data_IF_743146892168
#
_entry.id   IF_743146892168
#
_cell.length_a   1.000
_cell.length_b   1.000
_cell.length_c   1.000
_cell.angle_alpha   90.00
_cell.angle_beta   90.00
_cell.angle_gamma   90.00
#
_symmetry.space_group_name_H-M   'P 1'
#
loop_
_entity.id
_entity.type
_entity.pdbx_description
1 polymer ?
#
# COMPACT_ATOMS: atom_id res chain seq x y z
N UNK A 1 0.94 -15.05 -23.49
CA UNK A 1 1.60 -14.29 -22.74
C UNK A 1 0.12 -13.61 -21.77
N UNK A 2 0.36 -13.40 -20.40
CA UNK A 2 -0.86 -13.64 -19.59
C UNK A 2 -1.07 -11.35 -20.28
N UNK A 3 -2.43 -11.23 -20.55
CA UNK A 3 -2.91 -9.99 -20.70
C UNK A 3 -3.59 -8.98 -19.49
N UNK A 4 -3.15 -7.63 -19.35
CA UNK A 4 -3.85 -7.21 -18.34
C UNK A 4 -5.60 -7.39 -18.91
N UNK A 5 -6.32 -7.33 -19.49
CA UNK A 5 -7.52 -8.00 -19.70
C UNK A 5 -7.89 -9.33 -19.32
N UNK A 6 -7.72 -10.29 -19.39
CA UNK A 6 -7.78 -11.79 -19.13
C UNK A 6 -7.64 -11.38 -17.81
N UNK A 7 -6.92 -11.03 -16.74
CA UNK A 7 -6.61 -11.32 -15.58
C UNK A 7 -7.91 -9.93 -15.31
N UNK A 8 -7.94 -9.14 -15.68
CA UNK A 8 -9.06 -8.30 -15.20
C UNK A 8 -10.33 -8.57 -14.64
N UNK A 9 -10.49 -9.57 -16.34
CA UNK A 9 -12.11 -10.47 -16.13
C UNK A 9 -12.29 -11.17 -15.54
N UNK A 10 -11.26 -12.54 -15.16
CA UNK A 10 -11.27 -13.29 -14.36
C UNK A 10 -11.53 -13.18 -12.78
N UNK A 11 -10.42 -11.79 -12.30
CA UNK A 11 -10.52 -11.14 -11.20
C UNK A 11 -11.98 -10.89 -10.60
N UNK A 12 -12.28 -9.98 -12.00
CA UNK A 12 -14.01 -9.25 -11.30
C UNK A 12 -14.48 -10.92 -11.21
N UNK A 13 -14.97 -11.19 -12.06
CA UNK A 13 -15.60 -12.65 -12.29
C UNK A 13 -15.94 -13.79 -10.68
N UNK A 14 -14.74 -13.93 -10.42
CA UNK A 14 -14.18 -14.66 -9.23
C UNK A 14 -14.68 -13.97 -8.11
N UNK A 15 -14.82 -12.52 -7.79
CA UNK A 15 -14.76 -11.54 -6.55
C UNK A 15 -16.29 -11.21 -6.30
N UNK A 16 -16.48 -11.06 -7.45
CA UNK A 16 -18.69 -10.46 -7.81
C UNK A 16 -18.13 -9.16 -7.43
N UNK A 17 -17.66 -8.25 -7.65
CA UNK A 17 -17.47 -6.79 -7.46
C UNK A 17 -17.06 -6.44 -6.25
N UNK A 18 -16.44 -7.46 -5.11
CA UNK A 18 -15.32 -6.97 -4.06
C UNK A 18 -13.79 -6.26 -4.70
N UNK A 19 -13.76 -6.39 -6.12
CA UNK A 19 -12.83 -5.75 -6.68
C UNK A 19 -13.64 -4.54 -7.97
N UNK A 20 -12.87 -3.78 -7.90
CA UNK A 20 -13.29 -2.88 -8.97
C UNK A 20 -12.47 -1.43 -9.21
N UNK A 21 -12.35 -1.02 -10.03
CA UNK A 21 -11.69 0.22 -10.64
C UNK A 21 -10.30 -0.08 -11.52
N UNK A 22 -11.06 -1.15 -12.55
CA UNK A 22 -9.75 -1.82 -13.14
C UNK A 22 -9.22 -0.77 -14.29
N UNK A 23 -8.23 -0.23 -13.77
CA UNK A 23 -7.21 0.90 -15.09
C UNK A 23 -6.11 0.31 -15.22
N UNK A 24 -5.51 0.82 -15.98
CA UNK A 24 -4.49 0.89 -16.97
C UNK A 24 -3.35 1.86 -17.20
N UNK A 25 -3.08 2.83 -16.18
CA UNK A 25 -2.04 3.87 -15.96
C UNK A 25 -1.19 3.28 -16.57
N UNK A 26 -0.45 3.88 -17.76
CA UNK A 26 0.87 3.23 -18.22
C UNK A 26 0.72 2.18 -18.94
N UNK A 27 0.19 1.40 -19.08
CA UNK A 27 0.20 -0.23 -19.34
C UNK A 27 -0.29 -1.03 -18.01
N UNK A 28 0.00 -0.51 -16.88
CA UNK A 28 0.30 -1.03 -15.58
C UNK A 28 -1.13 -1.53 -15.07
N UNK A 29 -1.70 -2.74 -15.14
CA UNK A 29 -3.00 -3.23 -14.37
C UNK A 29 -3.33 -2.69 -13.28
N UNK A 30 -4.06 -2.16 -12.67
CA UNK A 30 -4.43 -1.78 -11.43
C UNK A 30 -5.99 -1.53 -10.77
N UNK A 31 -6.07 -2.12 -9.80
CA UNK A 31 -7.55 -2.38 -9.28
C UNK A 31 -7.47 -2.24 -7.85
N UNK A 32 -8.84 -1.98 -7.47
CA UNK A 32 -9.31 -1.55 -5.97
C UNK A 32 -9.78 -2.63 -5.60
N UNK A 33 -9.67 -2.80 -4.23
CA UNK A 33 -10.45 -3.65 -3.27
C UNK A 33 -10.92 -2.87 -1.79
N UNK A 34 -11.25 -4.14 -1.18
CA UNK A 34 -11.65 -3.79 0.05
C UNK A 34 -10.46 -4.36 0.94
N UNK A 35 -10.57 -3.73 2.23
CA UNK A 35 -9.90 -4.39 3.20
C UNK A 35 -9.81 -5.59 3.76
N UNK A 36 -11.19 -6.21 3.57
CA UNK A 36 -11.83 -7.35 3.81
C UNK A 36 -11.32 -8.33 2.69
N UNK A 37 -11.21 -8.05 1.55
CA UNK A 37 -11.18 -8.95 0.13
C UNK A 37 -9.62 -8.94 -0.45
N UNK A 38 -8.52 -8.09 0.76
CA UNK A 38 -7.19 -7.95 0.35
C UNK A 38 -7.21 -8.95 0.37
N UNK A 39 -6.29 -9.87 1.15
CA UNK A 39 -5.76 -10.95 1.86
C UNK A 39 -6.53 -12.03 0.73
N UNK A 40 -7.34 -12.69 0.68
CA UNK A 40 -8.39 -13.23 -0.12
C UNK A 40 -7.59 -13.27 -1.35
N UNK A 41 -7.84 -11.98 -1.86
CA UNK A 41 -7.30 -11.66 -3.15
C UNK A 41 -5.77 -11.90 -3.60
N UNK A 42 -4.78 -11.47 -3.22
CA UNK A 42 -3.67 -11.73 -2.83
C UNK A 42 -3.14 -13.46 -2.61
N UNK A 43 -3.89 -14.12 -1.73
CA UNK A 43 -3.78 -14.97 -2.02
C UNK A 43 -4.04 -15.75 -3.33
N UNK A 44 -5.55 -15.86 -3.93
CA UNK A 44 -5.57 -16.46 -5.03
C UNK A 44 -4.74 -15.68 -6.42
N UNK A 45 -4.40 -14.52 -6.29
CA UNK A 45 -3.13 -13.97 -7.33
C UNK A 45 -1.84 -14.78 -7.08
N UNK A 46 -1.64 -15.04 -6.00
CA UNK A 46 -0.33 -15.99 -5.83
C UNK A 46 -0.13 -17.63 -6.06
N UNK A 47 -1.30 -18.06 -5.53
CA UNK A 47 -1.31 -19.42 -5.46
C UNK A 47 -2.08 -19.96 -7.07
N UNK A 48 -2.92 -19.10 -7.50
CA UNK A 48 -3.84 -19.10 -9.25
C UNK A 48 -1.95 -20.05 -10.40
N UNK A 49 -2.82 -21.05 -10.46
CA UNK A 49 -1.83 -22.22 -11.21
C UNK A 49 -0.58 -21.25 -12.31
N UNK A 50 -2.47 -20.73 -12.97
CA UNK A 50 -1.61 -19.85 -14.50
C UNK A 50 -0.67 -18.12 -14.19
N UNK A 51 -1.08 -17.59 -12.86
CA UNK A 51 -0.97 -16.57 -12.98
C UNK A 51 0.39 -16.60 -12.20
N UNK A 52 0.83 -16.89 -11.04
CA UNK A 52 2.04 -17.01 -10.53
C UNK A 52 2.17 -15.60 -9.76
N UNK A 53 1.34 -14.71 -9.60
CA UNK A 53 1.31 -13.43 -9.06
C UNK A 53 2.24 -13.68 -7.89
N UNK A 54 3.37 -14.02 -7.53
CA UNK A 54 4.19 -14.59 -6.03
C UNK A 54 5.15 -13.82 -5.91
N UNK A 55 5.60 -12.39 -6.27
CA UNK A 55 6.74 -11.85 -5.93
C UNK A 55 5.88 -10.75 -5.27
N UNK A 56 5.74 -10.36 -3.91
CA UNK A 56 6.01 -8.90 -3.32
C UNK A 56 7.44 -7.96 -3.40
N UNK A 57 6.57 -6.78 -4.60
CA UNK A 57 7.68 -5.82 -4.84
C UNK A 57 7.71 -4.67 -3.82
N UNK A 58 6.36 -4.38 -3.31
CA UNK A 58 6.58 -3.18 -2.53
C UNK A 58 4.88 -3.04 -1.89
N UNK A 59 5.09 -2.67 -0.53
CA UNK A 59 3.72 -2.06 0.01
C UNK A 59 4.06 -1.24 0.43
N UNK A 60 3.17 0.22 0.31
CA UNK A 60 3.14 1.58 0.15
C UNK A 60 2.00 1.99 0.77
N UNK A 61 1.71 3.39 1.76
CA UNK A 61 0.99 4.37 1.85
C UNK A 61 0.70 5.39 1.10
N UNK A 62 -0.44 6.08 1.17
CA UNK A 62 -0.56 7.09 0.29
C UNK A 62 -1.69 8.13 1.03
N UNK A 63 -1.11 9.62 1.63
CA UNK A 63 -2.41 10.39 1.67
C UNK A 63 -3.00 11.23 1.04
N UNK A 64 -4.61 11.06 0.74
CA UNK A 64 -5.30 11.96 -0.04
C UNK A 64 -6.72 12.45 1.19
N UNK A 65 -5.40 13.95 1.38
CA UNK A 65 -6.48 14.45 2.97
C UNK A 65 -7.80 14.77 1.98
N UNK A 66 -8.16 15.21 0.88
CA UNK A 66 -9.48 15.73 0.37
C UNK A 66 -10.78 14.49 0.15
N UNK A 67 -9.90 13.32 0.01
CA UNK A 67 -11.09 12.33 0.05
C UNK A 67 -11.65 11.89 0.99
N UNK A 68 -12.80 12.55 0.94
CA UNK A 68 -13.56 12.00 2.45
C UNK A 68 -13.90 10.67 2.33
N UNK A 69 -13.55 9.70 3.14
CA UNK A 69 -13.81 7.99 3.82
C UNK A 69 -12.85 7.43 2.83
N UNK A 70 -11.54 7.96 2.24
CA UNK A 70 -11.01 7.49 1.15
C UNK A 70 -9.60 8.24 1.40
N UNK A 71 -9.32 8.97 2.97
CA UNK A 71 -8.02 9.57 2.67
C UNK A 71 -7.12 9.08 2.97
N UNK A 72 -6.79 7.36 2.92
CA UNK A 72 -5.48 6.94 2.96
C UNK A 72 -5.66 5.90 1.85
N UNK A 73 -4.54 5.22 1.57
CA UNK A 73 -4.93 3.83 0.55
C UNK A 73 -3.35 3.27 1.13
N UNK A 74 -3.78 2.02 0.76
CA UNK A 74 -2.51 0.98 1.28
C UNK A 74 -2.42 0.37 -0.28
N UNK A 75 -0.69 0.36 -0.86
CA UNK A 75 -0.86 0.09 -2.57
C UNK A 75 0.14 -1.10 -2.52
N UNK A 76 -0.29 -2.23 -3.24
CA UNK A 76 0.85 -3.84 -2.84
C UNK A 76 0.86 -3.84 -4.51
N UNK A 77 2.16 -3.16 -4.58
CA UNK A 77 2.82 -3.67 -6.24
C UNK A 77 2.52 -5.72 -6.00
N UNK A 78 2.50 -6.01 -7.14
CA UNK A 78 2.91 -7.64 -7.03
C UNK A 78 3.15 -8.64 -8.39
N UNK A 79 3.90 -9.06 -8.28
CA UNK A 79 4.89 -9.31 -9.59
C UNK A 79 4.54 -10.95 -10.13
N UNK A 80 4.80 -11.56 -10.93
CA UNK A 80 4.82 -12.82 -11.58
C UNK A 80 6.22 -12.73 -12.42
N UNK A 81 7.11 -13.60 -11.79
CA UNK A 81 8.23 -13.54 -12.25
C UNK A 81 8.64 -14.06 -13.56
N UNK A 82 7.13 -15.57 -13.40
CA UNK A 82 7.29 -16.58 -14.76
C UNK A 82 6.75 -16.06 -15.75
N UNK A 83 5.64 -15.25 -15.46
CA UNK A 83 4.52 -14.98 -16.67
C UNK A 83 5.53 -13.56 -16.98
N UNK A 84 6.06 -12.46 -16.32
CA UNK A 84 6.50 -11.48 -16.23
C UNK A 84 5.85 -10.44 -15.79
N UNK A 85 4.80 -10.47 -15.21
CA UNK A 85 3.34 -9.93 -15.71
C UNK A 85 2.83 -9.10 -14.24
N UNK A 86 2.89 -7.89 -14.19
CA UNK A 86 3.05 -7.25 -12.91
C UNK A 86 1.62 -6.06 -12.67
N UNK A 87 0.89 -6.16 -11.59
CA UNK A 87 -0.27 -5.91 -11.22
C UNK A 87 -0.22 -4.94 -10.07
N UNK A 88 -0.98 -3.73 -9.40
CA UNK A 88 -1.10 -2.84 -8.43
C UNK A 88 -2.83 -3.42 -7.90
N UNK A 89 -2.57 -3.40 -6.73
CA UNK A 89 -3.94 -3.72 -5.84
C UNK A 89 -3.94 -2.06 -5.35
N UNK A 90 -4.89 -1.66 -4.89
CA UNK A 90 -5.30 -0.29 -4.06
C UNK A 90 -6.45 -0.55 -2.93
N UNK A 91 -6.40 -0.33 -1.93
CA UNK A 91 -7.11 -0.56 -0.88
C UNK A 91 -7.51 0.68 0.10
N UNK A 92 -8.56 2.02 0.05
CA UNK A 92 -9.06 2.79 0.46
C UNK A 92 -9.40 2.47 1.96
N UNK A 93 -8.60 3.54 2.93
CA UNK A 93 -9.21 3.29 4.55
C UNK A 93 -9.48 5.25 4.60
N UNK A 94 -10.59 5.13 5.42
CA UNK A 94 -10.72 6.35 6.07
C UNK A 94 -10.38 6.84 7.08
N UNK A 95 -9.88 8.19 7.12
CA UNK A 95 -9.34 8.69 8.64
C UNK A 95 -9.78 8.22 9.95
N UNK A 96 -10.66 7.97 10.13
CA UNK A 96 -11.17 7.55 11.24
C UNK A 96 -11.39 6.11 11.90
N UNK A 97 -10.91 5.41 10.76
CA UNK A 97 -10.21 3.51 10.77
C UNK A 97 -9.34 3.31 9.95
N UNK A 98 -8.22 3.57 10.74
CA UNK A 98 -7.04 2.86 9.65
C UNK A 98 -6.26 1.78 9.58
N UNK A 99 -7.65 0.54 9.83
CA UNK A 99 -7.02 -0.85 10.03
C UNK A 99 -7.05 -1.68 8.49
N UNK A 100 -6.32 -2.82 8.75
CA UNK A 100 -5.92 -3.47 7.38
C UNK A 100 -5.99 -4.56 7.33
N UNK A 101 -6.09 -5.85 7.69
CA UNK A 101 -5.28 -7.37 7.88
C UNK A 101 -3.60 -7.15 6.82
N UNK A 102 -2.85 -7.61 7.91
CA UNK A 102 -1.50 -8.08 7.08
C UNK A 102 -1.23 -8.97 6.24
N UNK A 103 -0.16 -8.72 5.68
CA UNK A 103 -0.11 -9.81 4.28
C UNK A 103 1.10 -10.84 4.78
N UNK A 104 1.60 -10.49 6.19
CA UNK A 104 2.48 -11.22 6.02
C UNK A 104 2.90 -13.07 6.31
N UNK A 105 1.43 -13.27 6.82
CA UNK A 105 1.39 -14.54 6.76
C UNK A 105 1.39 -15.05 4.96
N UNK A 106 1.27 -14.68 4.39
CA UNK A 106 1.58 -14.57 2.60
C UNK A 106 2.81 -13.89 2.17
N UNK A 107 3.60 -13.34 2.36
CA UNK A 107 4.14 -13.19 1.88
C UNK A 107 5.62 -11.97 3.29
N UNK A 108 6.37 -13.31 3.26
CA UNK A 108 7.54 -13.06 4.24
C UNK A 108 8.21 -11.39 4.42
N UNK A 109 8.30 -10.69 3.23
CA UNK A 109 9.05 -9.49 2.66
C UNK A 109 7.77 -8.71 3.28
N UNK A 110 6.65 -8.99 3.41
CA UNK A 110 5.46 -8.27 3.79
C UNK A 110 5.97 -7.52 5.52
N UNK A 111 6.65 -8.06 6.28
CA UNK A 111 6.97 -7.44 7.18
C UNK A 111 7.61 -6.29 7.77
N UNK A 112 8.64 -6.27 7.29
CA UNK A 112 9.22 -4.76 6.74
C UNK A 112 8.47 -3.83 6.23
N UNK A 113 7.73 -4.00 5.04
CA UNK A 113 6.73 -2.80 4.36
C UNK A 113 5.85 -2.36 4.78
N UNK A 114 4.98 -3.37 5.60
CA UNK A 114 4.10 -2.73 6.40
C UNK A 114 4.37 -2.31 7.86
N UNK A 115 5.27 -2.61 8.25
CA UNK A 115 6.09 -1.51 9.30
C UNK A 115 6.82 -0.19 8.94
N UNK A 116 6.97 0.12 7.69
CA UNK A 116 7.22 1.23 7.26
C UNK A 116 6.12 1.84 7.01
N UNK A 117 5.38 1.19 5.95
CA UNK A 117 3.95 2.25 6.16
C UNK A 117 3.38 2.44 7.14
N UNK A 118 3.21 1.32 8.42
CA UNK A 118 2.75 2.10 9.68
C UNK A 118 3.66 3.27 9.71
N UNK A 119 4.73 3.25 10.22
CA UNK A 119 5.86 4.59 10.62
C UNK A 119 6.06 5.71 9.75
N UNK A 120 5.22 5.90 8.82
CA UNK A 120 5.18 6.70 7.83
C UNK A 120 3.85 7.50 7.64
N UNK A 121 2.47 6.61 7.76
CA UNK A 121 1.13 6.80 7.48
C UNK A 121 0.48 6.60 8.24
N UNK A 122 0.85 5.70 9.68
CA UNK A 122 0.33 5.24 10.83
C UNK A 122 -0.99 4.45 10.53
N UNK A 123 -0.95 3.66 8.90
CA UNK A 123 -1.61 2.28 9.23
C UNK A 123 -1.82 0.90 10.18
N UNK A 124 -2.77 0.72 10.23
CA UNK A 124 -2.20 -0.10 11.40
C UNK A 124 -3.02 -1.54 10.51
N UNK A 125 -1.62 -2.44 10.23
CA UNK A 125 -1.76 -3.82 9.98
C UNK A 125 -2.13 -4.92 11.00
N UNK A 126 -3.84 -5.37 11.03
CA UNK A 126 -3.77 -6.25 12.13
C UNK A 126 -3.55 -7.37 11.95
N UNK A 127 -3.27 -8.23 13.06
CA UNK A 127 -2.21 -9.97 13.26
C UNK A 127 -0.78 -9.73 12.61
N UNK A 128 0.02 -8.41 12.07
CA UNK A 128 1.24 -8.22 11.86
C UNK A 128 1.95 -8.52 13.23
N UNK A 129 2.94 -9.27 13.50
CA UNK A 129 4.08 -10.03 15.18
C UNK A 129 4.87 -9.30 15.00
N UNK A 130 5.34 -7.84 14.45
CA UNK A 130 5.65 -7.26 15.21
C UNK A 130 5.73 -5.88 14.59
N UNK A 131 4.13 -4.92 14.82
CA UNK A 131 4.27 -4.03 14.37
C UNK A 131 5.19 -2.64 14.94
N UNK A 132 5.60 -2.29 14.81
CA UNK A 132 6.54 -1.08 15.76
C UNK A 132 6.98 -0.08 14.19
N UNK A 133 7.38 0.70 14.61
CA UNK A 133 8.25 2.26 13.85
C UNK A 133 9.49 0.88 13.64
N UNK A 134 10.25 1.45 12.38
CA UNK A 134 11.67 0.73 11.44
C UNK A 134 12.04 1.75 11.05
N UNK A 135 11.92 3.42 10.74
CA UNK A 135 12.85 4.21 9.96
C UNK A 135 12.55 5.69 11.19
N UNK A 136 11.94 6.18 12.01
CA UNK A 136 11.87 6.72 12.89
C UNK A 136 12.05 6.38 14.10
N UNK A 137 12.66 7.71 15.14
CA UNK A 137 12.79 7.32 16.45
C UNK A 137 11.26 6.79 17.15
N UNK A 138 11.38 5.78 18.00
CA UNK A 138 10.24 5.27 18.90
C UNK A 138 9.11 6.36 19.25
N UNK A 139 9.97 7.28 19.95
CA UNK A 139 8.94 8.35 20.22
C UNK A 139 8.44 9.59 19.69
N UNK A 140 8.29 8.78 18.72
CA UNK A 140 7.60 10.41 17.55
C UNK A 140 6.13 9.78 17.98
N UNK A 141 5.34 11.04 17.68
CA UNK A 141 4.08 11.07 18.07
C UNK A 141 3.57 11.37 16.81
N UNK A 142 4.37 11.15 15.91
CA UNK A 142 3.44 11.99 14.24
C UNK A 142 3.74 11.06 13.32
N UNK A 143 3.41 11.16 12.22
CA UNK A 143 3.92 10.09 10.52
C UNK A 143 3.80 11.28 9.05
N UNK A 144 5.23 11.35 9.51
CA UNK A 144 5.70 12.51 8.62
C UNK A 144 5.44 12.64 6.83
N UNK A 145 5.20 11.44 6.34
CA UNK A 145 4.61 11.46 5.20
C UNK A 145 2.83 11.46 4.83
N UNK A 146 2.21 12.43 6.02
CA UNK A 146 0.75 12.54 5.98
C UNK A 146 1.20 14.49 5.49
N UNK A 147 0.08 14.63 4.54
CA UNK A 147 0.16 15.73 3.92
C UNK A 147 -0.64 16.89 5.11
N UNK A 148 -0.62 16.51 6.28
CA UNK A 148 -1.21 17.20 7.40
C UNK A 148 0.07 17.84 8.50
N UNK A 149 1.42 17.08 8.03
CA UNK A 149 2.59 17.67 8.65
C UNK A 149 3.39 18.76 7.46
N UNK A 150 3.81 19.92 7.94
CA UNK A 150 4.85 20.63 7.20
C UNK A 150 6.26 19.73 7.07
N UNK A 151 7.01 19.87 6.13
CA UNK A 151 8.39 19.76 5.85
C UNK A 151 9.31 19.73 6.60
N UNK A 152 9.55 21.00 6.76
CA UNK A 152 10.03 21.60 7.90
C UNK A 152 9.69 21.53 9.43
N UNK A 153 10.23 21.45 10.64
CA UNK A 153 9.32 22.21 12.03
C UNK A 153 9.81 23.53 12.04
N UNK A 154 8.69 24.04 12.05
CA UNK A 154 8.27 25.49 12.46
C UNK A 154 8.98 26.39 13.24
N UNK A 155 9.49 25.03 14.56
CA UNK A 155 10.29 25.95 15.40
C UNK A 155 11.74 26.08 15.21
N UNK A 156 12.67 25.41 13.84
CA UNK A 156 13.67 25.60 13.38
C UNK A 156 14.27 26.29 12.84
N UNK A 157 15.09 26.73 13.87
CA UNK A 157 15.85 27.99 13.47
C UNK A 157 17.55 28.39 12.97
N UNK A 158 18.36 27.23 12.80
CA UNK A 158 19.29 27.00 12.12
C UNK A 158 19.55 26.55 9.99
N UNK A 159 17.99 27.12 9.75
CA UNK A 159 17.94 26.56 8.69
C UNK A 159 17.50 28.50 7.67
N UNK A 160 18.09 29.66 8.57
CA UNK A 160 17.76 31.04 7.89
C UNK A 160 18.90 31.19 7.08
N UNK A 161 18.23 31.70 5.74
CA UNK A 161 19.24 32.35 4.84
C UNK A 161 20.98 32.94 5.13
N UNK A 162 20.21 33.89 5.81
CA UNK A 162 21.33 34.31 6.84
C UNK A 162 22.52 33.51 6.95
N UNK A 163 22.04 32.23 7.25
CA UNK A 163 23.25 31.14 8.16
C UNK A 163 23.90 30.15 6.77
N UNK A 164 23.52 30.69 5.61
CA UNK A 164 23.52 30.11 4.47
C UNK A 164 24.40 30.85 3.33
N UNK A 165 25.05 32.05 3.43
CA UNK A 165 25.77 33.39 3.09
C UNK A 165 25.08 33.84 1.64
N UNK A 166 23.68 33.37 1.36
CA UNK A 166 22.78 33.71 0.48
C UNK A 166 21.70 34.61 0.51
#
# INVERSE_FOLDING_TARGET
MLTNQEVAEHIAEKFDGSVADFEQPYGLLTLTTTRETIIPLLAYLKDHPVYQISFLTDITGIHYPESTGKEFAVVYHIHSLVNNFRTRVKVFLGKDDLHIPTATDLYASANWMERETFDFFGILFDGHPNLTRILNIEEMDYHPMRKEYPLEDATRQDKIDALFGR
#
